data_IF_481122845395
#
_entry.id   IF_481122845395
#
_cell.length_a   1.000
_cell.length_b   1.000
_cell.length_c   1.000
_cell.angle_alpha   90.00
_cell.angle_beta   90.00
_cell.angle_gamma   90.00
#
_symmetry.space_group_name_H-M   'P 1'
#
loop_
_entity.id
_entity.type
_entity.pdbx_description
1 polymer ?
#
# COMPACT_ATOMS: atom_id res chain seq x y z
N UNK A 1 7.28 -29.68 -7.48
CA UNK A 1 6.74 -28.34 -8.07
C UNK A 1 6.94 -27.39 -7.23
N UNK A 2 7.71 -26.63 -7.42
CA UNK A 2 8.34 -25.24 -6.60
C UNK A 2 7.76 -24.23 -6.82
N UNK A 3 6.47 -23.60 -6.16
CA UNK A 3 5.88 -22.80 -6.13
C UNK A 3 7.07 -21.35 -5.82
N UNK A 4 6.92 -20.80 -6.90
CA UNK A 4 8.17 -19.21 -6.83
C UNK A 4 7.42 -18.75 -5.76
N UNK A 5 8.81 -17.60 -4.77
CA UNK A 5 8.66 -16.59 -4.19
C UNK A 5 7.50 -15.42 -4.08
N UNK A 6 7.34 -15.29 -4.83
CA UNK A 6 6.08 -14.12 -5.47
C UNK A 6 4.87 -15.18 -4.21
N UNK A 7 4.54 -15.71 -4.29
CA UNK A 7 3.36 -16.52 -3.57
C UNK A 7 3.34 -16.49 -2.32
N UNK A 8 4.42 -16.77 -1.65
CA UNK A 8 4.78 -16.54 -0.21
C UNK A 8 4.23 -15.43 0.33
N UNK A 9 5.21 -14.61 -0.13
CA UNK A 9 4.88 -13.19 -0.24
C UNK A 9 3.50 -12.40 0.41
N UNK A 10 2.83 -13.09 -0.52
CA UNK A 10 1.45 -12.56 -0.68
C UNK A 10 0.38 -13.37 0.54
N UNK A 11 1.01 -14.20 1.10
CA UNK A 11 0.36 -15.30 2.38
C UNK A 11 0.29 -14.04 3.47
N UNK A 12 1.73 -13.47 4.10
CA UNK A 12 1.81 -13.10 5.26
C UNK A 12 1.13 -11.43 5.38
N UNK A 13 1.31 -11.03 4.43
CA UNK A 13 -0.16 -9.97 4.12
C UNK A 13 -1.34 -9.86 3.89
N UNK A 14 -1.87 -11.08 3.46
CA UNK A 14 -3.04 -11.47 3.74
C UNK A 14 -3.70 -11.44 4.92
N UNK A 15 -3.00 -11.03 6.17
CA UNK A 15 -2.72 -11.05 7.54
C UNK A 15 -3.46 -9.87 7.83
N UNK A 16 -2.78 -8.75 7.46
CA UNK A 16 -2.53 -7.58 8.40
C UNK A 16 -3.72 -7.06 7.56
N UNK A 17 -3.91 -6.59 5.94
CA UNK A 17 -5.25 -6.75 5.45
C UNK A 17 -6.63 -7.87 5.38
N UNK A 18 -5.92 -8.97 5.31
CA UNK A 18 -6.76 -9.74 6.14
C UNK A 18 -7.30 -9.88 7.18
N UNK A 19 -6.95 -9.01 8.55
CA UNK A 19 -7.17 -8.70 9.70
C UNK A 19 -8.22 -7.04 8.93
N UNK A 20 -8.06 -6.67 8.59
CA UNK A 20 -8.87 -5.26 7.48
C UNK A 20 -9.52 -5.96 7.14
N UNK A 21 -9.32 -6.53 5.90
CA UNK A 21 -10.31 -7.55 4.96
C UNK A 21 -11.08 -8.52 5.68
N UNK A 22 -10.61 -9.38 7.00
CA UNK A 22 -11.22 -10.08 7.64
C UNK A 22 -12.62 -9.08 8.33
N UNK A 23 -11.99 -8.07 8.80
CA UNK A 23 -12.91 -7.18 9.87
C UNK A 23 -13.84 -6.28 8.70
N UNK A 24 -13.42 -6.55 7.52
CA UNK A 24 -14.47 -5.89 6.41
C UNK A 24 -15.16 -7.11 6.12
N UNK A 25 -14.63 -8.43 5.86
CA UNK A 25 -15.47 -9.31 5.21
C UNK A 25 -16.40 -9.85 6.88
N UNK A 26 -15.86 -10.07 8.08
CA UNK A 26 -16.81 -10.35 8.61
C UNK A 26 -17.88 -8.57 9.23
N UNK A 27 -17.24 -8.18 8.93
CA UNK A 27 -18.64 -6.57 9.14
C UNK A 27 -19.49 -6.81 8.43
N UNK A 28 -19.28 -7.67 6.65
CA UNK A 28 -19.67 -7.81 5.32
C UNK A 28 -21.01 -8.89 5.67
N UNK A 29 -20.82 -9.37 6.44
CA UNK A 29 -21.51 -10.74 6.96
C UNK A 29 -22.51 -10.17 8.24
N UNK A 30 -22.24 -9.07 8.67
CA UNK A 30 -23.21 -8.29 9.73
C UNK A 30 -23.55 -7.30 9.38
N UNK A 31 -23.45 -6.68 8.05
CA UNK A 31 -24.24 -5.82 7.41
C UNK A 31 -25.73 -6.19 6.68
N UNK A 32 -26.61 -6.48 7.64
CA UNK A 32 -27.71 -6.48 7.39
C UNK A 32 -28.47 -5.06 8.50
N UNK A 33 -27.54 -4.26 8.80
CA UNK A 33 -28.79 -2.96 8.69
C UNK A 33 -27.44 -1.72 8.94
N UNK A 34 -28.34 -0.89 7.99
CA UNK A 34 -27.25 0.52 7.61
C UNK A 34 -27.07 1.50 8.98
N UNK A 35 -27.13 1.02 10.19
CA UNK A 35 -27.06 1.53 11.21
C UNK A 35 -25.83 1.61 11.52
N UNK A 36 -24.90 0.22 11.69
CA UNK A 36 -23.93 -0.14 12.11
C UNK A 36 -22.28 0.05 10.76
N UNK A 37 -22.41 0.44 10.02
CA UNK A 37 -21.83 1.20 8.68
C UNK A 37 -21.62 2.17 9.45
N UNK A 38 -22.57 3.39 9.55
CA UNK A 38 -22.61 5.06 10.35
C UNK A 38 -21.41 4.73 11.33
N UNK A 39 -21.98 3.39 12.22
CA UNK A 39 -21.18 3.39 13.49
C UNK A 39 -19.42 3.58 13.60
N UNK A 40 -19.24 2.69 12.18
CA UNK A 40 -18.08 2.29 12.12
C UNK A 40 -17.12 3.72 11.67
N UNK A 41 -18.16 4.41 10.38
CA UNK A 41 -17.50 5.02 9.99
C UNK A 41 -16.90 6.58 11.37
N UNK A 42 -18.04 7.11 12.27
CA UNK A 42 -17.83 7.49 13.11
C UNK A 42 -16.84 7.13 14.09
N UNK A 43 -17.01 6.07 13.89
CA UNK A 43 -15.73 5.50 14.83
C UNK A 43 -13.85 5.73 14.07
N UNK A 44 -14.13 5.35 12.85
CA UNK A 44 -12.88 5.89 12.25
C UNK A 44 -12.31 6.86 12.35
N UNK A 45 -13.34 8.05 11.89
CA UNK A 45 -13.21 9.30 12.47
C UNK A 45 -13.23 9.74 13.46
N UNK A 46 -13.50 8.84 14.88
CA UNK A 46 -13.21 9.68 16.17
C UNK A 46 -11.68 8.95 16.22
N UNK A 47 -10.86 7.98 15.98
CA UNK A 47 -9.91 7.34 15.97
C UNK A 47 -8.93 8.24 15.22
N UNK A 48 -8.68 8.38 14.24
CA UNK A 48 -8.14 9.54 13.78
C UNK A 48 -8.31 10.85 14.41
N UNK A 49 -9.09 11.83 14.75
CA UNK A 49 -9.31 12.63 15.94
C UNK A 49 -8.33 12.40 17.29
N UNK A 50 -8.52 11.52 17.51
CA UNK A 50 -7.86 11.00 18.83
C UNK A 50 -6.17 10.77 18.51
N UNK A 51 -6.22 9.92 17.27
CA UNK A 51 -4.25 10.01 16.98
C UNK A 51 -3.81 10.89 16.88
N UNK A 52 -4.77 12.10 16.17
CA UNK A 52 -3.91 13.24 15.88
C UNK A 52 -3.39 14.22 16.85
N UNK A 53 -4.95 14.43 17.66
CA UNK A 53 -4.53 15.19 19.18
C UNK A 53 -3.35 14.56 19.86
N UNK A 54 -3.51 13.50 19.95
CA UNK A 54 -2.00 12.35 20.90
C UNK A 54 -0.80 12.50 20.50
N UNK A 55 -1.03 12.66 19.20
CA UNK A 55 0.24 12.91 18.03
C UNK A 55 0.78 14.00 18.80
N UNK A 56 0.21 15.20 18.56
CA UNK A 56 0.99 16.74 18.61
C UNK A 56 1.86 16.70 20.31
N UNK A 57 0.75 15.74 21.47
CA UNK A 57 1.32 15.88 22.51
C UNK A 57 2.83 14.94 23.00
N UNK A 58 2.64 13.71 22.44
CA UNK A 58 3.80 13.16 22.12
C UNK A 58 5.02 13.21 21.71
N UNK A 59 4.93 13.92 20.36
CA UNK A 59 6.12 14.68 19.93
C UNK A 59 6.79 15.63 20.50
N UNK A 60 5.92 16.87 21.18
CA UNK A 60 6.79 17.39 22.67
C UNK A 60 7.48 16.81 23.80
N UNK A 61 7.32 15.16 23.78
CA UNK A 61 7.67 14.74 25.60
C UNK A 61 8.65 13.81 24.58
N UNK A 62 9.26 13.89 23.76
CA UNK A 62 10.90 12.76 23.32
C UNK A 62 11.96 13.59 23.38
N UNK A 63 12.36 14.22 24.32
CA UNK A 63 13.51 15.31 24.00
C UNK A 63 14.81 14.75 23.55
N UNK A 64 15.28 13.58 23.77
CA UNK A 64 16.56 12.85 23.40
C UNK A 64 16.47 12.54 22.32
N UNK A 65 17.29 12.64 20.97
CA UNK A 65 17.30 12.38 19.76
C UNK A 65 18.20 12.14 19.33
N UNK A 66 18.57 11.33 18.56
CA UNK A 66 19.67 10.31 17.46
C UNK A 66 19.38 10.39 16.26
N UNK A 67 20.63 10.40 15.36
CA UNK A 67 20.24 10.53 13.89
C UNK A 67 21.82 9.40 12.69
N UNK A 68 20.97 8.60 12.43
CA UNK A 68 22.09 7.51 11.30
C UNK A 68 21.83 8.10 10.00
N UNK A 69 22.70 7.96 9.37
CA UNK A 69 22.38 8.09 8.10
C UNK A 69 23.12 6.59 7.18
N UNK A 70 22.43 5.57 6.55
CA UNK A 70 23.06 4.48 6.50
C UNK A 70 23.00 4.82 4.59
N UNK A 71 24.27 4.49 4.38
CA UNK A 71 24.40 4.45 2.64
C UNK A 71 25.05 3.08 2.37
N UNK A 72 24.46 2.33 1.44
CA UNK A 72 24.80 1.24 0.49
C UNK A 72 24.59 1.26 -0.57
N UNK A 73 25.57 0.21 -1.05
CA UNK A 73 25.01 -0.21 -2.62
C UNK A 73 25.34 -1.52 -2.87
N UNK A 74 24.45 -1.84 -3.47
CA UNK A 74 24.09 -3.76 -4.08
C UNK A 74 24.03 -3.85 -5.91
N UNK A 75 24.82 -4.68 -5.91
CA UNK A 75 24.75 -5.27 -7.53
C UNK A 75 23.51 -6.40 -7.33
N UNK A 76 22.35 -6.08 -8.29
CA UNK A 76 21.82 -7.05 -8.53
C UNK A 76 21.89 -7.75 -9.72
N UNK A 77 22.46 -9.19 -9.08
CA UNK A 77 22.99 -10.31 -10.12
C UNK A 77 21.42 -10.92 -10.97
N UNK A 78 21.24 -11.14 -11.68
CA UNK A 78 20.47 -12.30 -12.83
C UNK A 78 19.82 -11.57 -13.54
N UNK A 79 19.29 -11.95 -14.41
CA UNK A 79 18.43 -11.45 -15.56
C UNK A 79 16.79 -11.74 -15.70
N UNK A 80 16.39 -12.46 -14.42
CA UNK A 80 15.17 -12.88 -14.39
C UNK A 80 14.55 -12.51 -13.06
N UNK A 81 13.39 -11.47 -13.14
CA UNK A 81 12.85 -11.55 -11.67
C UNK A 81 13.25 -10.93 -11.07
N UNK A 82 14.10 -9.59 -11.07
CA UNK A 82 14.91 -8.72 -10.24
C UNK A 82 13.87 -7.90 -9.54
N UNK A 83 14.04 -8.37 -8.11
CA UNK A 83 12.41 -7.40 -7.14
C UNK A 83 13.68 -6.46 -6.63
N UNK A 84 12.58 -5.49 -5.59
CA UNK A 84 12.85 -4.62 -4.67
C UNK A 84 11.60 -4.66 -3.87
N UNK A 85 12.22 -4.75 -2.39
CA UNK A 85 11.05 -5.24 -1.66
C UNK A 85 11.36 -4.35 -0.17
N UNK A 86 10.73 -3.56 0.31
CA UNK A 86 11.02 -2.01 1.32
C UNK A 86 9.62 -2.49 2.07
N UNK A 87 10.07 -3.12 3.34
CA UNK A 87 8.74 -2.81 4.27
C UNK A 87 8.95 -2.34 5.42
N UNK A 88 8.96 -1.13 5.41
CA UNK A 88 9.11 -0.14 6.85
C UNK A 88 7.49 -0.12 7.56
N UNK A 89 7.85 0.96 9.01
CA UNK A 89 6.19 0.70 9.68
C UNK A 89 6.06 3.05 9.77
N UNK A 90 7.24 3.50 10.16
CA UNK A 90 7.16 4.90 10.49
C UNK A 90 8.12 5.23 9.21
N UNK A 91 7.62 6.37 8.44
CA UNK A 91 9.10 6.94 7.30
C UNK A 91 8.24 6.70 5.90
N UNK A 92 8.88 7.30 5.31
CA UNK A 92 8.63 7.25 3.55
C UNK A 92 9.75 6.27 2.79
N UNK A 93 8.90 6.28 1.49
CA UNK A 93 9.42 5.13 1.06
C UNK A 93 9.42 5.97 -0.21
N UNK A 94 11.02 5.99 -1.24
CA UNK A 94 10.86 6.79 -2.51
C UNK A 94 12.20 5.85 -3.07
N UNK A 95 11.25 5.54 -4.51
CA UNK A 95 12.35 4.78 -5.42
C UNK A 95 12.18 5.41 -6.67
N UNK A 96 13.41 5.29 -7.09
CA UNK A 96 13.50 6.31 -8.27
C UNK A 96 14.16 5.01 -9.07
N UNK A 97 13.99 4.69 -10.25
CA UNK A 97 14.24 3.65 -11.48
C UNK A 97 14.83 4.37 -12.36
N UNK A 98 16.15 4.01 -12.78
CA UNK A 98 17.27 4.31 -13.30
C UNK A 98 18.11 3.20 -14.40
N UNK A 99 19.03 3.92 -15.06
CA UNK A 99 20.07 2.66 -16.14
C UNK A 99 20.61 2.62 -15.20
N UNK A 100 21.31 0.81 -15.57
CA UNK A 100 22.07 0.54 -14.43
C UNK A 100 22.27 -0.97 -14.26
N UNK A 101 22.65 -1.72 -12.89
CA UNK A 101 22.36 -2.65 -12.34
C UNK A 101 23.09 -2.46 -11.26
N UNK A 102 22.74 -1.51 -10.18
CA UNK A 102 23.33 -1.71 -8.95
C UNK A 102 21.61 -0.48 -8.49
N UNK A 103 21.80 -0.93 -6.97
CA UNK A 103 20.56 -0.68 -6.01
C UNK A 103 21.80 0.29 -5.19
N UNK A 104 21.34 1.79 -4.88
CA UNK A 104 21.99 2.42 -4.19
C UNK A 104 20.95 2.97 -3.72
N UNK A 105 21.16 2.46 -1.48
CA UNK A 105 20.25 2.57 -0.85
C UNK A 105 20.47 3.93 0.59
N UNK A 106 20.30 4.90 0.06
CA UNK A 106 19.94 6.05 1.44
C UNK A 106 19.24 5.24 2.48
N UNK A 107 18.77 5.05 3.68
CA UNK A 107 18.35 5.20 4.86
C UNK A 107 18.39 6.99 5.84
N UNK A 108 18.00 7.71 6.22
CA UNK A 108 17.62 8.78 7.23
C UNK A 108 16.71 7.74 8.32
N UNK A 109 17.81 7.46 9.49
CA UNK A 109 17.30 6.78 10.83
C UNK A 109 17.06 8.33 11.80
N UNK A 110 15.85 8.40 11.80
CA UNK A 110 15.44 9.11 12.95
C UNK A 110 14.98 8.73 14.61
N UNK A 111 15.83 8.68 15.54
CA UNK A 111 15.58 8.37 16.66
C UNK A 111 15.10 9.40 17.53
N UNK A 112 14.05 9.33 18.07
CA UNK A 112 13.51 10.12 19.26
C UNK A 112 12.97 9.56 20.64
N UNK A 113 13.38 9.75 22.16
CA UNK A 113 12.73 9.04 23.35
C UNK A 113 13.17 10.00 24.08
N UNK A 114 12.16 9.60 25.12
CA UNK A 114 12.20 10.18 26.39
C UNK A 114 13.47 10.34 27.71
N UNK A 115 14.18 9.37 27.36
CA UNK A 115 15.32 9.39 28.04
C UNK A 115 16.68 8.68 27.04
N UNK A 116 17.87 8.56 27.59
CA UNK A 116 18.82 8.00 27.09
C UNK A 116 18.78 6.60 27.06
N UNK A 117 17.92 6.16 28.55
CA UNK A 117 17.90 4.76 28.79
C UNK A 117 16.76 4.20 27.53
N UNK A 118 15.46 5.00 26.79
CA UNK A 118 14.71 4.70 25.75
C UNK A 118 15.25 4.53 24.87
N UNK A 119 16.10 5.36 24.59
CA UNK A 119 16.95 5.53 23.51
C UNK A 119 17.77 3.94 23.00
N UNK A 120 18.79 4.00 24.48
CA UNK A 120 19.43 2.56 24.02
C UNK A 120 18.55 1.41 23.86
N UNK A 121 17.21 1.20 24.48
CA UNK A 121 16.25 0.47 24.00
C UNK A 121 16.14 0.24 22.82
N UNK A 122 15.84 1.48 21.90
CA UNK A 122 15.21 1.53 20.88
C UNK A 122 16.42 1.09 19.81
N UNK A 123 17.74 1.13 19.99
CA UNK A 123 18.83 0.82 19.09
C UNK A 123 19.01 -0.46 19.45
N UNK A 124 18.37 -1.72 20.28
CA UNK A 124 18.69 -2.46 20.72
C UNK A 124 17.41 -3.57 20.18
N UNK A 125 16.35 -2.79 19.80
CA UNK A 125 15.10 -3.45 19.52
C UNK A 125 14.60 -3.37 18.26
N UNK A 126 15.00 -1.99 17.39
CA UNK A 126 14.46 -1.70 16.14
C UNK A 126 15.64 -2.00 15.29
N UNK A 127 15.74 -2.38 14.55
CA UNK A 127 16.69 -3.02 13.21
C UNK A 127 16.02 -2.76 11.87
N UNK A 128 17.39 -3.06 10.90
CA UNK A 128 16.91 -2.71 9.99
C UNK A 128 17.46 -3.94 9.22
N UNK A 129 16.86 -4.96 8.91
CA UNK A 129 17.24 -6.29 8.18
C UNK A 129 17.11 -6.10 6.48
N UNK A 130 19.02 -6.32 5.95
CA UNK A 130 18.56 -6.11 4.39
C UNK A 130 19.35 -7.81 4.36
N UNK A 131 18.51 -8.25 3.05
CA UNK A 131 19.21 -9.28 2.56
C UNK A 131 18.52 -9.78 0.79
N UNK A 132 19.73 -10.16 0.42
CA UNK A 132 19.63 -10.22 -0.91
C UNK A 132 19.36 -11.83 -1.70
N UNK A 133 18.01 -11.96 -1.68
CA UNK A 133 17.59 -13.02 -2.42
C UNK A 133 17.57 -12.80 -3.56
N UNK A 134 17.50 -14.23 -3.89
CA UNK A 134 18.08 -14.39 -6.07
C UNK A 134 17.27 -13.57 -6.66
N UNK A 135 18.29 -12.34 -7.62
CA UNK A 135 17.94 -11.44 -8.56
C UNK A 135 17.03 -10.48 -7.94
N UNK A 136 17.38 -10.61 -6.22
CA UNK A 136 16.11 -8.91 -5.63
C UNK A 136 17.35 -8.23 -4.32
N UNK A 137 16.45 -7.54 -3.78
CA UNK A 137 17.03 -6.82 -2.59
C UNK A 137 15.67 -6.70 -1.95
N UNK A 138 16.05 -7.52 -0.68
CA UNK A 138 14.76 -6.96 0.23
C UNK A 138 15.22 -6.54 1.65
N UNK A 139 14.53 -5.34 2.16
CA UNK A 139 14.32 -3.96 3.21
C UNK A 139 13.79 -4.40 4.48
N UNK A 140 13.43 -4.80 5.49
CA UNK A 140 12.76 -5.48 6.11
C UNK A 140 13.05 -4.52 7.90
N UNK A 141 12.17 -3.33 8.12
CA UNK A 141 12.44 -3.01 9.46
C UNK A 141 11.85 -3.81 10.53
N UNK A 142 12.49 -4.21 11.43
CA UNK A 142 12.20 -4.89 12.50
C UNK A 142 12.05 -4.38 13.99
N UNK A 143 10.95 -4.76 14.85
CA UNK A 143 10.83 -4.15 16.23
C UNK A 143 9.54 -4.85 16.49
N UNK A 144 9.55 -4.15 17.96
CA UNK A 144 8.37 -4.98 18.55
C UNK A 144 7.02 -4.21 18.17
N UNK A 145 6.81 -3.12 17.20
CA UNK A 145 5.69 -3.28 16.68
C UNK A 145 5.35 -4.26 15.69
N UNK A 146 5.78 -4.99 15.05
CA UNK A 146 5.65 -6.38 14.81
C UNK A 146 4.81 -7.51 14.83
N UNK A 147 3.92 -8.03 14.69
CA UNK A 147 3.01 -9.24 15.76
C UNK A 147 3.21 -10.11 14.92
N UNK A 148 4.19 -11.17 15.80
CA UNK A 148 4.56 -12.67 15.31
C UNK A 148 3.07 -13.25 15.55
N UNK A 149 2.74 -13.46 14.56
CA UNK A 149 1.42 -14.63 14.54
C UNK A 149 1.59 -15.64 15.11
N UNK A 150 2.48 -15.94 15.58
CA UNK A 150 2.61 -17.73 16.02
C UNK A 150 2.07 -17.63 17.20
N UNK A 151 2.43 -16.53 18.25
CA UNK A 151 1.44 -17.16 19.57
C UNK A 151 0.00 -16.27 19.68
N UNK A 152 -0.58 -15.82 18.63
CA UNK A 152 -1.70 -14.74 18.29
C UNK A 152 -0.96 -13.48 19.08
N UNK A 153 -1.52 -12.78 18.28
CA UNK A 153 -1.68 -11.06 18.78
C UNK A 153 -2.47 -10.85 20.11
N UNK A 154 -1.67 -11.57 21.26
CA UNK A 154 -2.40 -11.36 22.55
C UNK A 154 -0.92 -10.40 23.57
N UNK A 155 -0.08 -9.80 22.75
CA UNK A 155 0.80 -9.16 22.81
C UNK A 155 0.30 -7.89 23.83
N UNK A 156 0.67 -7.33 24.67
CA UNK A 156 -0.12 -6.13 25.22
C UNK A 156 0.23 -4.98 24.63
N UNK A 157 -0.44 -4.48 24.04
CA UNK A 157 -0.38 -3.20 23.44
C UNK A 157 0.88 -2.56 23.86
N UNK A 158 1.70 -2.71 23.56
CA UNK A 158 3.30 -2.01 23.73
C UNK A 158 3.58 -1.13 22.83
N UNK A 159 2.67 -0.14 22.28
CA UNK A 159 3.01 0.54 21.16
C UNK A 159 3.15 2.29 22.01
N UNK A 160 2.93 2.39 23.04
CA UNK A 160 2.53 3.99 23.04
C UNK A 160 3.61 3.88 25.14
N UNK A 161 4.24 2.80 25.34
CA UNK A 161 4.75 2.61 26.53
C UNK A 161 6.26 2.62 26.67
N UNK A 162 6.61 2.46 25.61
CA UNK A 162 8.33 2.71 25.91
C UNK A 162 9.31 3.51 25.19
N UNK A 163 8.78 4.31 25.11
CA UNK A 163 9.32 5.90 25.33
C UNK A 163 10.15 6.22 24.23
N UNK A 164 9.89 6.14 23.23
CA UNK A 164 11.07 6.41 21.80
C UNK A 164 10.06 6.01 20.45
N UNK A 165 10.55 6.58 19.53
CA UNK A 165 9.67 6.22 17.88
C UNK A 165 10.94 6.51 17.26
N UNK A 166 11.39 5.40 16.22
CA UNK A 166 12.04 4.95 15.19
C UNK A 166 11.43 5.28 13.86
N UNK A 167 11.88 6.49 13.14
CA UNK A 167 11.54 6.54 11.72
C UNK A 167 12.49 6.21 11.25
N UNK A 168 12.54 5.52 9.63
CA UNK A 168 13.39 5.19 8.64
C UNK A 168 13.07 6.20 7.93
N UNK A 169 13.52 7.06 7.20
CA UNK A 169 12.90 7.82 5.48
C UNK A 169 14.34 6.44 4.72
N UNK A 170 13.41 5.96 3.83
CA UNK A 170 13.92 5.17 2.01
C UNK A 170 14.14 5.94 1.19
N UNK A 171 15.24 5.77 0.74
CA UNK A 171 15.37 6.61 -1.27
C UNK A 171 16.31 5.51 -1.63
N UNK A 172 15.73 4.55 -2.86
CA UNK A 172 16.60 4.33 -3.51
C UNK A 172 16.24 4.37 -4.66
N UNK A 173 17.91 4.18 -5.17
CA UNK A 173 17.96 4.66 -7.04
C UNK A 173 17.92 3.14 -7.38
N UNK A 174 17.68 2.65 -8.65
CA UNK A 174 16.89 1.04 -8.71
C UNK A 174 17.27 1.27 -10.17
N UNK A 175 17.43 -0.17 -10.87
CA UNK A 175 17.16 -0.34 -12.30
C UNK A 175 15.63 -0.02 -12.80
N UNK A 176 15.50 0.35 -13.55
CA UNK A 176 13.58 0.87 -13.99
C UNK A 176 13.25 -0.52 -14.48
N UNK A 177 14.17 -1.48 -14.64
CA UNK A 177 13.60 -3.20 -15.05
C UNK A 177 13.22 -4.11 -14.27
N UNK A 178 12.66 -3.69 -12.60
CA UNK A 178 12.61 -4.12 -11.31
C UNK A 178 11.28 -4.24 -11.01
N UNK A 179 11.05 -5.13 -10.59
CA UNK A 179 9.53 -4.70 -9.75
C UNK A 179 9.60 -4.61 -8.27
N UNK A 180 8.13 -4.05 -7.89
CA UNK A 180 8.99 -3.20 -6.62
C UNK A 180 7.56 -3.46 -5.94
N UNK A 181 7.97 -3.86 -4.41
CA UNK A 181 7.15 -4.30 -3.51
C UNK A 181 7.23 -3.39 -2.44
N UNK A 182 5.96 -2.55 -2.31
CA UNK A 182 6.69 -1.30 -1.10
C UNK A 182 5.78 -0.93 -0.28
N UNK A 183 5.70 -0.87 1.06
CA UNK A 183 4.99 -0.73 2.30
C UNK A 183 5.57 -0.13 3.00
N UNK A 184 4.38 1.04 3.57
CA UNK A 184 4.59 1.90 4.99
C UNK A 184 3.26 1.96 6.15
N UNK A 185 3.59 2.13 7.25
CA UNK A 185 2.02 2.50 8.04
C UNK A 185 1.77 4.01 8.14
N UNK A 186 2.85 4.39 8.78
CA UNK A 186 2.63 5.65 9.51
C UNK A 186 3.59 6.74 9.18
N UNK A 187 3.64 8.41 8.86
CA UNK A 187 4.20 9.25 9.24
C UNK A 187 5.24 9.32 7.56
N UNK A 188 4.85 8.44 6.74
CA UNK A 188 5.52 8.43 5.41
C UNK A 188 4.29 7.89 4.06
N UNK A 189 5.26 8.72 2.89
CA UNK A 189 4.32 8.64 1.59
C UNK A 189 5.26 7.39 1.06
N UNK A 190 4.66 6.64 -0.04
CA UNK A 190 5.47 5.85 -0.64
C UNK A 190 5.62 6.69 -2.45
N UNK A 191 6.56 7.10 -2.59
CA UNK A 191 6.63 7.50 -4.01
C UNK A 191 7.60 6.66 -5.09
N UNK A 192 7.13 6.27 -6.07
CA UNK A 192 7.69 4.94 -7.11
C UNK A 192 8.05 5.88 -8.60
N UNK A 193 9.19 5.92 -9.18
CA UNK A 193 9.35 6.89 -10.78
C UNK A 193 9.79 6.01 -11.60
N UNK A 194 9.72 6.05 -12.06
CA UNK A 194 10.40 5.45 -13.72
C UNK A 194 10.26 3.81 -13.71
N UNK A 195 9.40 3.00 -13.59
CA UNK A 195 9.58 1.84 -13.36
C UNK A 195 8.52 1.02 -14.35
N UNK A 196 9.42 0.21 -15.16
CA UNK A 196 9.00 -0.86 -15.83
C UNK A 196 8.26 -2.50 -15.41
N UNK A 197 8.46 -3.01 -14.54
CA UNK A 197 8.37 -3.63 -14.13
C UNK A 197 6.96 -3.76 -13.40
N UNK A 198 6.61 -4.69 -12.73
CA UNK A 198 5.05 -4.92 -11.71
C UNK A 198 5.60 -4.42 -10.41
N UNK A 199 4.35 -3.53 -10.15
CA UNK A 199 4.71 -2.90 -8.92
C UNK A 199 3.35 -3.19 -7.59
N UNK A 200 3.82 -3.23 -6.75
CA UNK A 200 2.86 -3.21 -5.22
C UNK A 200 3.47 -1.96 -4.47
N UNK A 201 2.08 -1.33 -4.49
CA UNK A 201 2.74 0.13 -3.23
C UNK A 201 1.45 -0.12 -2.12
N UNK A 202 1.93 0.13 -0.96
CA UNK A 202 0.98 -0.14 0.25
C UNK A 202 1.21 1.06 1.17
N UNK A 203 0.36 1.71 1.61
CA UNK A 203 0.33 2.63 2.77
C UNK A 203 -0.99 2.66 3.77
N UNK A 204 -0.69 2.64 4.73
CA UNK A 204 -2.06 2.89 5.67
C UNK A 204 -2.18 4.72 6.07
N UNK A 205 -1.22 5.20 6.27
CA UNK A 205 -1.74 6.73 6.54
C UNK A 205 -0.62 7.61 5.71
N UNK A 206 -1.17 7.48 4.93
CA UNK A 206 -0.20 8.54 4.11
C UNK A 206 -0.33 8.08 2.04
N UNK A 207 0.10 8.95 1.20
CA UNK A 207 -0.17 9.06 0.07
C UNK A 207 0.40 7.77 -0.59
N UNK A 208 0.47 7.38 -1.63
CA UNK A 208 0.72 6.62 -2.92
C UNK A 208 0.89 7.44 -4.16
N UNK A 209 2.21 7.72 -4.55
CA UNK A 209 2.18 8.39 -6.00
C UNK A 209 3.39 7.98 -6.55
N UNK A 210 3.11 7.08 -7.96
CA UNK A 210 3.48 6.72 -8.91
C UNK A 210 3.36 7.26 -10.27
N UNK A 211 4.68 7.51 -10.39
CA UNK A 211 5.12 7.93 -11.94
C UNK A 211 6.07 7.55 -12.95
N UNK A 212 5.92 7.86 -14.25
CA UNK A 212 6.38 7.36 -15.25
C UNK A 212 6.15 5.92 -15.63
N UNK A 213 5.19 5.05 -14.77
CA UNK A 213 5.00 3.57 -14.94
C UNK A 213 4.96 3.14 -15.85
N UNK A 214 5.31 1.64 -16.13
CA UNK A 214 5.26 1.07 -17.28
C UNK A 214 4.55 -0.60 -17.29
N UNK A 215 4.56 -0.70 -16.06
CA UNK A 215 4.28 -2.38 -15.59
C UNK A 215 2.74 -1.93 -15.01
N UNK A 216 2.38 -2.98 -14.83
CA UNK A 216 0.96 -3.73 -14.26
C UNK A 216 1.09 -3.54 -12.76
N UNK A 217 0.45 -3.33 -11.86
CA UNK A 217 -0.08 -3.61 -10.27
C UNK A 217 -0.87 -3.40 -9.57
N UNK A 218 -0.44 -3.00 -8.29
CA UNK A 218 -1.33 -2.68 -6.93
C UNK A 218 -0.89 -0.92 -6.44
N UNK A 219 -2.22 -0.43 -5.96
CA UNK A 219 -1.24 0.39 -5.18
C UNK A 219 -3.12 0.76 -4.15
N UNK A 220 -2.72 0.40 -2.62
CA UNK A 220 -3.59 0.64 -1.99
C UNK A 220 -3.35 1.69 -0.72
N UNK A 221 -4.18 2.34 -0.65
CA UNK A 221 -3.78 3.18 0.96
C UNK A 221 -5.35 2.80 1.81
N UNK A 222 -5.41 3.88 2.98
CA UNK A 222 -6.58 3.29 3.76
C UNK A 222 -6.61 4.93 3.64
N UNK A 223 -5.73 5.82 4.49
CA UNK A 223 -5.67 7.30 4.41
C UNK A 223 -4.59 8.19 3.87
N UNK A 224 -5.12 8.63 2.43
CA UNK A 224 -4.51 9.25 1.61
C UNK A 224 -4.95 9.17 0.16
N UNK A 225 -4.58 10.11 -0.83
CA UNK A 225 -4.88 9.66 -2.09
C UNK A 225 -3.83 8.46 -2.65
N UNK A 226 -4.40 7.90 -3.98
CA UNK A 226 -3.33 7.45 -4.98
C UNK A 226 -3.50 8.10 -5.94
N UNK A 227 -2.11 8.51 -6.36
CA UNK A 227 -1.41 8.86 -7.77
C UNK A 227 -1.39 8.32 -8.99
N UNK A 228 -1.47 7.98 -10.03
CA UNK A 228 -0.57 6.97 -10.75
C UNK A 228 -0.51 7.40 -11.91
N UNK A 229 0.68 7.94 -12.63
CA UNK A 229 0.85 8.45 -14.00
C UNK A 229 1.41 7.33 -14.97
N UNK A 230 0.72 7.04 -15.59
CA UNK A 230 1.61 5.79 -16.68
C UNK A 230 1.88 6.33 -18.02
N UNK A 231 3.40 6.10 -18.28
CA UNK A 231 3.86 6.23 -19.02
C UNK A 231 3.81 5.65 -20.31
N UNK A 232 3.30 4.24 -19.88
CA UNK A 232 2.72 3.09 -21.12
C UNK A 232 1.50 2.19 -20.33
N UNK A 233 0.39 2.15 -21.22
CA UNK A 233 -1.00 1.41 -20.73
C UNK A 233 -0.40 0.17 -19.91
N UNK A 234 -1.23 0.15 -19.24
CA UNK A 234 -1.04 -1.38 -18.36
C UNK A 234 -1.36 -2.23 -19.26
N UNK A 235 -0.76 -3.55 -19.25
CA UNK A 235 -1.17 -4.32 -20.48
C UNK A 235 -1.37 -5.76 -19.47
N UNK A 236 -1.86 -5.90 -18.38
CA UNK A 236 -2.37 -6.93 -16.99
C UNK A 236 -3.03 -6.27 -15.99
N UNK A 237 -4.06 -6.89 -15.34
CA UNK A 237 -5.05 -6.43 -14.87
C UNK A 237 -4.26 -5.52 -13.60
N UNK A 238 -4.78 -4.35 -12.90
CA UNK A 238 -4.43 -3.37 -11.94
C UNK A 238 -5.33 -3.20 -11.06
N UNK A 239 -4.99 -2.76 -9.93
CA UNK A 239 -5.87 -2.63 -8.89
C UNK A 239 -5.50 -2.03 -8.13
N UNK A 240 -6.65 -0.16 -7.60
CA UNK A 240 -5.96 0.90 -6.89
C UNK A 240 -7.24 0.78 -6.09
N UNK A 241 -6.89 0.93 -4.70
CA UNK A 241 -7.82 1.66 -3.63
C UNK A 241 -7.10 2.13 -2.68
N UNK A 242 -8.22 3.00 -2.31
CA UNK A 242 -8.48 4.02 -1.21
C UNK A 242 -9.50 3.72 -0.42
N UNK A 243 -9.77 4.36 1.19
CA UNK A 243 -11.08 4.20 2.19
C UNK A 243 -10.68 6.07 2.25
N UNK A 244 -10.12 6.43 2.28
CA UNK A 244 -9.86 7.94 2.56
C UNK A 244 -8.93 8.81 2.34
N UNK A 245 -9.78 9.49 0.02
CA UNK A 245 -8.11 10.21 -0.43
C UNK A 245 -8.83 9.80 -2.03
N UNK A 246 -8.80 10.64 -3.02
CA UNK A 246 -8.77 10.58 -4.33
C UNK A 246 -7.86 9.69 -4.70
N UNK A 247 -8.49 9.04 -5.73
CA UNK A 247 -8.23 8.22 -6.60
C UNK A 247 -7.70 8.49 -8.31
N UNK A 248 -6.69 8.96 -8.51
CA UNK A 248 -6.37 10.03 -9.90
C UNK A 248 -5.47 9.07 -10.74
N UNK A 249 -5.48 8.30 -12.01
CA UNK A 249 -5.14 7.76 -12.57
C UNK A 249 -4.72 8.31 -13.93
N UNK A 250 -3.90 8.99 -14.32
CA UNK A 250 -2.94 8.93 -15.66
C UNK A 250 -2.87 8.01 -16.36
N UNK A 251 -3.69 7.95 -17.90
CA UNK A 251 -3.18 6.76 -19.09
C UNK A 251 -2.55 7.55 -19.67
N UNK A 252 -1.68 7.01 -20.67
CA UNK A 252 -0.99 7.71 -22.19
C UNK A 252 -1.85 7.20 -23.22
N UNK A 253 -2.03 7.85 -24.57
CA UNK A 253 -2.78 8.02 -24.93
C UNK A 253 -3.17 6.70 -26.23
N UNK A 254 -4.24 6.28 -26.27
CA UNK A 254 -5.02 5.14 -26.73
C UNK A 254 -5.14 3.49 -25.70
N UNK A 255 -5.61 4.29 -24.63
CA UNK A 255 -5.86 3.06 -23.74
C UNK A 255 -7.38 2.51 -24.29
N UNK A 256 -6.77 1.11 -23.99
CA UNK A 256 -7.68 0.26 -23.95
C UNK A 256 -8.16 -0.61 -22.94
N UNK A 257 -8.62 -0.52 -22.10
CA UNK A 257 -9.09 -1.35 -20.97
C UNK A 257 -10.34 -1.55 -20.16
N UNK A 258 -10.95 -2.33 -19.67
CA UNK A 258 -12.14 -2.61 -18.94
C UNK A 258 -11.79 -2.09 -17.64
N UNK A 259 -12.82 -0.94 -17.06
CA UNK A 259 -12.80 -0.91 -15.73
C UNK A 259 -14.28 -1.48 -14.99
N UNK A 260 -13.71 -1.07 -13.73
CA UNK A 260 -14.64 -2.11 -12.69
C UNK A 260 -14.85 -0.57 -11.38
N UNK A 261 -15.48 -0.27 -11.36
CA UNK A 261 -15.27 1.30 -10.43
C UNK A 261 -16.27 0.76 -9.43
N UNK A 262 -16.18 1.09 -7.95
CA UNK A 262 -16.87 1.19 -6.92
C UNK A 262 -16.35 2.32 -6.04
N UNK A 263 -17.37 3.59 -6.14
CA UNK A 263 -17.18 4.21 -4.94
C UNK A 263 -18.32 4.63 -3.49
N UNK A 264 -18.09 4.76 -2.67
CA UNK A 264 -19.44 4.66 -1.51
C UNK A 264 -19.64 6.50 -1.82
N UNK A 265 -18.85 7.22 -1.45
CA UNK A 265 -19.06 8.70 -1.49
C UNK A 265 -17.95 9.21 -2.10
N UNK A 266 -18.48 9.82 -3.70
CA UNK A 266 -17.48 10.39 -4.54
C UNK A 266 -18.21 10.59 -5.62
N UNK A 267 -16.95 10.48 -6.69
CA UNK A 267 -17.81 11.39 -8.33
C UNK A 267 -16.93 10.22 -8.95
N UNK A 268 -17.12 9.38 -10.24
CA UNK A 268 -16.22 9.45 -11.36
C UNK A 268 -16.27 9.95 -12.56
N UNK A 269 -14.96 10.10 -12.59
CA UNK A 269 -15.01 10.85 -14.27
C UNK A 269 -13.71 10.43 -15.10
N UNK A 270 -14.17 10.70 -15.81
CA UNK A 270 -12.96 10.42 -17.56
C UNK A 270 -12.88 11.23 -18.15
N UNK A 271 -11.50 11.73 -19.25
CA UNK A 271 -11.20 12.18 -20.17
C UNK A 271 -11.69 11.38 -21.43
N UNK A 272 -11.85 9.71 -21.25
CA UNK A 272 -12.16 9.36 -22.31
C UNK A 272 -13.22 8.73 -22.44
N UNK A 273 -13.73 8.55 -23.95
CA UNK A 273 -14.97 7.92 -24.14
C UNK A 273 -15.14 6.89 -23.23
N UNK A 274 -16.23 6.62 -22.69
CA UNK A 274 -16.16 4.97 -21.88
C UNK A 274 -18.12 4.41 -22.83
N UNK A 275 -18.18 2.62 -22.59
CA UNK A 275 -19.01 1.97 -23.13
C UNK A 275 -19.22 1.91 -21.76
N UNK A 276 -20.98 1.90 -21.58
CA UNK A 276 -21.39 1.12 -20.29
C UNK A 276 -21.62 -0.21 -20.42
N UNK A 277 -20.95 -1.28 -19.41
CA UNK A 277 -20.91 -2.86 -19.64
C UNK A 277 -21.90 -3.28 -18.42
N UNK A 278 -22.49 -4.44 -18.93
CA UNK A 278 -23.61 -5.16 -18.20
C UNK A 278 -23.07 -5.58 -16.73
N UNK A 279 -23.73 -5.50 -15.79
CA UNK A 279 -23.09 -5.63 -14.55
C UNK A 279 -23.03 -7.35 -14.63
N UNK A 280 -21.69 -7.99 -13.21
CA UNK A 280 -21.94 -9.44 -13.71
C UNK A 280 -23.16 -9.82 -12.86
N UNK A 281 -23.31 -11.03 -13.32
CA UNK A 281 -25.07 -12.06 -12.50
C UNK A 281 -24.19 -11.86 -10.64
N UNK A 282 -25.08 -12.10 -10.29
CA UNK A 282 -24.80 -12.30 -8.69
C UNK A 282 -24.83 -13.70 -8.48
N UNK A 283 -23.67 -14.35 -7.73
CA UNK A 283 -22.90 -15.34 -7.42
C UNK A 283 -24.19 -15.89 -6.63
N UNK A 284 -24.36 -17.29 -6.65
CA UNK A 284 -25.22 -17.84 -5.88
C UNK A 284 -24.07 -19.22 -5.17
N UNK A 285 -24.33 -18.70 -3.86
CA UNK A 285 -23.25 -19.90 -2.97
C UNK A 285 -24.28 -20.66 -2.37
N UNK A 286 -24.02 -21.85 -1.58
CA UNK A 286 -24.78 -22.77 -0.68
C UNK A 286 -23.68 -22.80 -0.15
N UNK A 287 -24.37 -22.60 1.63
CA UNK A 287 -23.44 -23.00 2.59
C UNK A 287 -24.61 -24.02 3.58
N UNK A 288 -24.72 -24.96 3.40
CA UNK A 288 -25.48 -25.84 4.03
C UNK A 288 -26.85 -25.96 3.97
N UNK A 289 -28.27 -25.40 4.31
CA UNK A 289 -29.57 -25.43 3.91
C UNK A 289 -29.29 -23.39 3.72
N UNK A 290 -28.34 -22.76 3.72
CA UNK A 290 -28.77 -21.34 3.22
C UNK A 290 -28.04 -21.07 1.75
N UNK A 291 -28.98 -20.08 1.30
CA UNK A 291 -28.44 -20.22 -0.35
C UNK A 291 -27.91 -18.46 0.20
N UNK A 292 -26.99 -17.80 -0.27
CA UNK A 292 -26.84 -16.37 0.09
C UNK A 292 -26.28 -15.74 -1.60
N UNK A 293 -27.02 -14.89 -2.52
CA UNK A 293 -26.77 -14.20 -3.04
C UNK A 293 -25.67 -13.09 -3.12
N UNK A 294 -24.53 -13.12 -3.56
CA UNK A 294 -23.83 -12.06 -3.90
C UNK A 294 -23.64 -11.43 -5.04
N UNK A 295 -24.11 -9.70 -4.92
CA UNK A 295 -24.06 -9.58 -6.10
C UNK A 295 -23.26 -8.10 -6.14
N UNK A 296 -22.68 -8.24 -7.89
CA UNK A 296 -21.43 -7.83 -8.12
C UNK A 296 -22.13 -5.70 -8.08
N UNK A 297 -21.52 -4.95 -6.74
CA UNK A 297 -21.46 -3.77 -6.94
C UNK A 297 -21.18 -2.77 -7.75
N UNK A 298 -19.98 -3.38 -8.35
CA UNK A 298 -19.12 -3.07 -9.67
C UNK A 298 -20.20 -2.06 -10.35
N UNK A 299 -19.76 -0.79 -10.87
CA UNK A 299 -20.11 -0.20 -12.30
C UNK A 299 -19.14 -0.45 -13.16
N UNK A 300 -19.22 -0.94 -14.03
CA UNK A 300 -18.35 -1.57 -15.30
C UNK A 300 -18.73 -0.65 -16.80
N UNK A 301 -16.78 -0.58 -16.97
CA UNK A 301 -16.97 0.43 -18.04
C UNK A 301 -16.22 0.32 -18.91
N UNK A 302 -16.03 0.34 -20.37
CA UNK A 302 -14.94 0.00 -21.40
C UNK A 302 -14.60 1.07 -22.07
N UNK A 303 -13.50 1.23 -22.02
CA UNK A 303 -12.82 2.31 -22.93
C UNK A 303 -11.85 1.46 -24.00
N UNK A 304 -12.42 1.80 -25.23
CA UNK A 304 -11.84 1.62 -26.54
C UNK A 304 -12.33 0.42 -27.04
N UNK A 305 -11.43 -0.88 -26.81
CA UNK A 305 -11.68 -1.96 -27.13
C UNK A 305 -12.06 -3.18 -26.15
N UNK A 306 -11.68 -2.47 -25.32
CA UNK A 306 -11.19 -3.29 -24.03
C UNK A 306 -9.87 -4.02 -24.09
N UNK A 307 -9.74 -4.73 -22.52
CA UNK A 307 -8.25 -5.25 -22.80
C UNK A 307 -8.20 -5.39 -21.19
N UNK A 308 -7.11 -5.57 -20.31
CA UNK A 308 -6.78 -5.85 -19.00
C UNK A 308 -8.44 -5.00 -18.03
N UNK A 309 -8.55 -5.77 -17.16
CA UNK A 309 -9.24 -5.56 -16.02
C UNK A 309 -8.38 -4.30 -15.07
N UNK A 310 -9.32 -3.20 -15.29
CA UNK A 310 -8.42 -1.89 -14.22
C UNK A 310 -9.89 -2.15 -12.99
N UNK A 311 -9.35 -2.22 -11.97
CA UNK A 311 -10.14 -2.22 -10.71
C UNK A 311 -10.11 -0.79 -9.60
N UNK A 312 -11.03 -0.69 -9.47
CA UNK A 312 -11.03 0.78 -8.71
C UNK A 312 -11.73 0.63 -7.76
N UNK A 313 -11.43 0.87 -6.29
CA UNK A 313 -12.43 1.03 -5.19
C UNK A 313 -11.92 1.80 -4.11
N UNK A 314 -13.20 2.53 -3.86
CA UNK A 314 -12.72 4.17 -2.91
C UNK A 314 -13.96 3.98 -1.61
N UNK A 315 -13.64 4.56 -1.10
CA UNK A 315 -15.15 4.55 -0.29
C UNK A 315 -15.80 6.23 0.13
N UNK A 316 -14.46 6.77 0.65
CA UNK A 316 -14.33 8.44 0.62
C UNK A 316 -13.61 9.22 -0.22
N UNK A 317 -14.01 9.64 -1.53
CA UNK A 317 -13.17 10.69 -2.46
C UNK A 317 -13.50 10.12 -4.37
N UNK A 318 -13.13 10.86 -4.56
CA UNK A 318 -13.52 10.96 -6.23
C UNK A 318 -12.56 10.01 -6.82
N UNK A 319 -12.73 9.21 -7.89
CA UNK A 319 -11.88 8.10 -9.31
C UNK A 319 -12.17 9.01 -10.45
N UNK A 320 -10.89 9.25 -10.61
CA UNK A 320 -10.66 10.15 -11.64
C UNK A 320 -9.65 9.09 -12.86
N UNK A 321 -10.26 9.12 -14.25
CA UNK A 321 -9.48 8.98 -15.27
C UNK A 321 -9.04 9.35 -16.54
N UNK A 322 -7.75 10.06 -16.16
CA UNK A 322 -7.18 10.72 -17.05
C UNK A 322 -6.61 10.84 -17.71
N UNK A 323 -5.93 12.24 -19.32
CA UNK A 323 -5.32 11.66 -20.14
C UNK A 323 -4.02 12.10 -19.94
N UNK A 324 -3.28 11.14 -19.65
CA UNK A 324 -1.76 11.93 -19.90
C UNK A 324 -1.40 13.04 -20.97
N UNK A 325 -0.83 14.14 -20.89
CA UNK A 325 -0.98 14.67 -22.19
C UNK A 325 0.81 15.69 -21.99
N UNK A 326 1.67 14.86 -21.08
CA UNK A 326 3.43 14.71 -21.53
C UNK A 326 4.17 13.80 -22.65
#
# INVERSE_FOLDING_TARGET
>A
MNRTPFHRILAIYIAALAVLALYLTLHHRLVQSTKKAVSFVSHAIQIRSAYAATRDEDESSLPVHDHEMIQKSFPLTGTEHRSIEVDNVFGSIEIVGGTGNQVELVVDENTRAESKDALALAHKEVSLAITQPDGGLKLYVDGPFRCNCEDGCRGERRHHGDGYIVKMDFVLHVPSNVDVDVRTVNEGRVIVRNIDGGFIARNVNGDIELDGMAGSGLAHTVNGPVKVTFRRNPQQDSSFQSVNGNIDLFFARGLSADFRFKTFNGGIYSDFPVTTMPLRAPIKEEHGSKVVFRADRFTAARISNGGPEIKIENLNGDIRILENHE
#
